data_IF_337110918070
#
_entry.id   IF_337110918070
#
_cell.length_a   1.000
_cell.length_b   1.000
_cell.length_c   1.000
_cell.angle_alpha   90.00
_cell.angle_beta   90.00
_cell.angle_gamma   90.00
#
_symmetry.space_group_name_H-M   'P 1'
#
loop_
_entity.id
_entity.type
_entity.pdbx_description
1 polymer ?
#
# COMPACT_ATOMS: atom_id res chain seq x y z
N UNK A 1 -41.02 0.54 -10.38
CA UNK A 1 -39.94 1.34 -9.75
C UNK A 1 -39.82 0.17 -8.86
N UNK A 2 -38.48 -0.42 -9.23
CA UNK A 2 -37.18 0.02 -10.07
C UNK A 2 -36.29 0.11 -8.66
N UNK A 3 -35.78 -1.44 -7.96
CA UNK A 3 -34.39 -0.92 -7.14
C UNK A 3 -33.80 -1.93 -7.37
N UNK A 4 -32.80 -1.73 -8.63
CA UNK A 4 -31.87 -2.50 -8.86
C UNK A 4 -30.83 -2.46 -8.62
N UNK A 5 -29.94 -3.75 -8.44
CA UNK A 5 -28.35 -3.99 -8.01
C UNK A 5 -28.02 -3.91 -6.49
N UNK A 6 -28.11 -5.09 -5.42
CA UNK A 6 -26.95 -5.72 -6.06
C UNK A 6 -25.76 -5.12 -5.47
N UNK A 7 -25.56 -4.99 -4.09
CA UNK A 7 -24.04 -4.69 -3.42
C UNK A 7 -23.57 -6.51 -2.17
N UNK A 8 -23.50 -7.68 -2.45
CA UNK A 8 -23.26 -8.65 -2.22
C UNK A 8 -21.47 -8.42 -2.72
N UNK A 9 -20.74 -7.99 -1.80
CA UNK A 9 -19.14 -8.11 -1.59
C UNK A 9 -18.65 -9.22 -0.77
N UNK A 10 -18.36 -10.28 -1.41
CA UNK A 10 -18.19 -11.82 -1.21
C UNK A 10 -16.35 -11.43 -1.02
N UNK A 11 -15.99 -10.61 -0.24
CA UNK A 11 -14.45 -10.21 0.15
C UNK A 11 -13.50 -11.41 1.00
N UNK A 12 -13.98 -12.31 1.10
CA UNK A 12 -13.53 -13.78 1.97
C UNK A 12 -12.22 -13.27 1.61
N UNK A 13 -12.18 -12.94 3.11
CA UNK A 13 -10.78 -12.87 3.92
C UNK A 13 -9.79 -13.65 3.65
N UNK A 14 -9.76 -13.83 2.45
CA UNK A 14 -8.38 -15.25 2.45
C UNK A 14 -7.21 -15.09 3.17
N UNK A 15 -6.79 -15.28 3.80
CA UNK A 15 -5.57 -15.30 4.63
C UNK A 15 -4.65 -15.74 3.54
N UNK A 16 -3.41 -14.98 2.74
CA UNK A 16 -2.51 -16.02 2.20
C UNK A 16 -1.86 -16.83 3.40
N UNK A 17 -1.35 -18.14 3.16
CA UNK A 17 -0.59 -18.75 4.12
C UNK A 17 0.67 -17.70 3.58
N UNK A 18 1.67 -17.34 4.97
CA UNK A 18 2.85 -16.69 4.64
C UNK A 18 3.56 -17.97 4.42
N UNK A 19 3.76 -18.12 3.35
CA UNK A 19 4.60 -18.59 2.25
C UNK A 19 6.02 -18.46 2.29
N UNK A 20 7.20 -18.93 2.96
CA UNK A 20 8.14 -18.44 2.98
C UNK A 20 8.64 -17.39 3.89
N UNK A 21 8.91 -17.56 4.90
CA UNK A 21 10.01 -16.48 6.01
C UNK A 21 11.51 -16.87 5.32
N UNK A 22 11.97 -15.62 4.39
CA UNK A 22 13.88 -15.81 3.72
C UNK A 22 14.13 -15.32 5.48
N UNK A 23 14.78 -15.15 6.31
CA UNK A 23 15.13 -15.14 7.43
C UNK A 23 14.99 -13.42 8.00
N UNK A 24 13.95 -13.74 9.00
CA UNK A 24 13.82 -12.97 9.79
C UNK A 24 15.12 -12.40 10.26
N UNK A 25 15.43 -11.04 9.40
CA UNK A 25 16.52 -10.03 10.44
C UNK A 25 15.89 -9.95 11.75
N UNK A 26 17.05 -9.87 12.58
CA UNK A 26 16.71 -9.34 14.13
C UNK A 26 15.64 -8.49 14.04
N UNK A 27 14.73 -8.26 15.25
CA UNK A 27 13.99 -7.16 15.23
C UNK A 27 14.69 -5.36 14.77
N UNK A 28 15.86 -5.22 15.08
CA UNK A 28 16.57 -3.75 15.02
C UNK A 28 16.61 -3.80 13.53
N UNK A 29 17.14 -5.19 12.45
CA UNK A 29 16.98 -5.34 11.47
C UNK A 29 15.96 -4.80 10.39
N UNK A 30 14.96 -5.22 11.32
CA UNK A 30 13.51 -4.92 10.56
C UNK A 30 13.34 -3.77 10.68
N UNK A 31 13.49 -2.62 11.53
CA UNK A 31 12.85 -1.18 11.72
C UNK A 31 14.10 -0.19 10.85
N UNK A 32 15.46 -0.76 11.06
CA UNK A 32 15.98 -0.17 9.98
C UNK A 32 15.55 0.11 8.49
N UNK A 33 15.22 -1.54 7.88
CA UNK A 33 15.00 -1.69 6.56
C UNK A 33 13.78 -0.91 6.76
N UNK A 34 12.82 -0.58 7.15
CA UNK A 34 11.41 0.16 7.32
C UNK A 34 11.49 2.02 6.88
N UNK A 35 12.72 2.47 8.03
CA UNK A 35 12.87 3.53 7.93
C UNK A 35 13.60 4.16 6.61
N UNK A 36 14.36 2.73 5.97
CA UNK A 36 15.43 2.92 5.39
C UNK A 36 14.29 3.45 3.64
N UNK A 37 13.14 2.50 3.44
CA UNK A 37 11.81 2.49 2.89
C UNK A 37 11.42 3.76 3.20
N UNK A 38 10.95 4.08 3.82
CA UNK A 38 10.31 5.75 4.45
C UNK A 38 10.88 7.16 3.59
N UNK A 39 12.64 6.87 3.20
CA UNK A 39 13.10 7.55 2.56
C UNK A 39 13.61 7.62 1.36
N UNK A 40 12.54 6.35 0.78
CA UNK A 40 12.64 6.43 -0.51
C UNK A 40 11.21 6.81 -1.44
N UNK A 41 9.88 6.96 -0.31
CA UNK A 41 9.10 7.81 -1.15
C UNK A 41 9.26 8.85 -1.83
N UNK A 42 10.13 9.68 -1.42
CA UNK A 42 10.05 11.25 -2.26
C UNK A 42 10.52 10.84 -3.67
N UNK A 43 10.89 9.67 -3.74
CA UNK A 43 11.46 9.36 -5.22
C UNK A 43 9.97 8.79 -6.08
N UNK A 44 9.09 8.27 -5.64
CA UNK A 44 7.44 8.07 -5.98
C UNK A 44 6.95 9.16 -6.96
N UNK A 45 6.64 8.88 -8.32
CA UNK A 45 5.78 9.95 -8.75
C UNK A 45 5.01 10.23 -8.31
N UNK A 46 4.34 11.78 -8.46
CA UNK A 46 3.11 12.20 -7.96
C UNK A 46 1.97 11.25 -7.55
N UNK A 47 1.58 10.84 -8.96
CA UNK A 47 0.49 9.61 -9.01
C UNK A 47 0.90 8.20 -8.15
N UNK A 48 1.53 7.66 -7.49
CA UNK A 48 1.78 6.68 -7.23
C UNK A 48 2.27 7.39 -5.68
N UNK A 49 2.55 8.42 -5.21
CA UNK A 49 2.67 8.78 -3.80
C UNK A 49 1.22 8.64 -3.34
N UNK A 50 0.14 9.60 -4.22
CA UNK A 50 -1.31 9.50 -4.06
C UNK A 50 -1.77 8.07 -3.64
N UNK A 51 -0.91 6.82 -4.81
CA UNK A 51 -1.89 5.71 -4.48
C UNK A 51 -1.44 5.04 -3.40
N UNK A 52 0.09 5.40 -2.78
CA UNK A 52 0.70 4.52 -1.30
C UNK A 52 0.21 5.19 -0.13
N UNK A 53 -0.36 6.88 -0.41
CA UNK A 53 -1.07 7.11 0.58
C UNK A 53 -2.55 6.85 0.89
N UNK A 54 -3.44 6.77 0.27
CA UNK A 54 -4.63 6.38 -0.22
C UNK A 54 -4.27 4.79 0.51
N UNK A 55 -3.44 4.04 0.45
CA UNK A 55 -3.41 2.49 0.67
C UNK A 55 -2.90 2.33 2.00
N UNK A 56 -1.92 3.46 2.40
CA UNK A 56 -1.75 3.64 4.13
C UNK A 56 -2.93 4.01 4.74
N UNK A 57 -4.38 5.07 4.36
CA UNK A 57 -5.37 4.62 4.74
C UNK A 57 -6.29 3.65 4.83
N UNK A 58 -5.75 2.74 4.07
CA UNK A 58 -6.35 1.37 4.36
C UNK A 58 -7.42 1.39 3.25
N UNK A 59 -7.31 1.92 2.10
CA UNK A 59 -8.45 1.79 1.01
C UNK A 59 -8.06 0.79 0.38
N UNK A 60 -9.17 -0.32 -0.20
CA UNK A 60 -9.25 -1.42 -1.53
C UNK A 60 -8.90 -0.90 -2.86
N UNK A 61 -8.43 -1.22 -3.46
CA UNK A 61 -8.11 -0.87 -5.02
C UNK A 61 -9.32 -0.49 -5.41
N UNK A 62 -10.74 -0.80 -5.45
CA UNK A 62 -11.44 -0.53 -6.03
C UNK A 62 -12.27 1.01 -5.62
N UNK A 63 -11.75 1.28 -4.23
CA UNK A 63 -12.32 2.10 -3.40
C UNK A 63 -11.00 3.35 -4.20
N UNK A 64 -9.90 3.01 -3.66
CA UNK A 64 -8.64 4.11 -4.62
C UNK A 64 -9.11 4.16 -5.98
N UNK A 65 -9.33 3.25 -6.71
CA UNK A 65 -10.24 3.39 -8.13
C UNK A 65 -10.75 4.57 -8.21
N UNK A 66 -12.21 4.37 -7.38
CA UNK A 66 -13.15 5.37 -7.32
C UNK A 66 -12.70 6.58 -7.04
N UNK A 67 -11.72 7.11 -6.23
CA UNK A 67 -11.30 8.03 -5.39
C UNK A 67 -10.22 8.84 -6.34
N UNK A 68 -9.81 8.24 -7.19
CA UNK A 68 -8.82 8.74 -8.76
C UNK A 68 -9.36 8.53 -9.87
N UNK A 69 -10.61 8.23 -9.96
CA UNK A 69 -11.50 7.90 -11.17
C UNK A 69 -9.99 6.86 -12.37
N UNK A 70 -9.76 6.40 -12.19
CA UNK A 70 -9.20 5.43 -12.40
C UNK A 70 -9.98 3.86 -12.44
N UNK A 71 -9.18 2.80 -13.33
CA UNK A 71 -9.90 2.00 -12.92
C UNK A 71 -8.72 1.16 -12.23
N UNK A 72 -9.08 -0.25 -11.70
CA UNK A 72 -8.94 -0.87 -10.80
C UNK A 72 -7.52 -1.96 -11.26
N UNK A 73 -7.18 -2.22 -12.43
CA UNK A 73 -6.35 -2.58 -13.43
C UNK A 73 -5.61 -1.85 -12.68
N UNK A 74 -5.69 -0.42 -13.29
CA UNK A 74 -4.63 0.60 -13.23
C UNK A 74 -3.61 0.95 -12.05
N UNK A 75 -4.85 0.72 -10.57
CA UNK A 75 -4.33 0.97 -9.30
C UNK A 75 -3.70 -0.20 -9.29
N UNK A 76 -3.67 -1.05 -9.71
CA UNK A 76 -3.00 -2.48 -9.46
C UNK A 76 -1.07 -2.33 -10.16
N UNK A 77 -1.29 -1.45 -11.47
CA UNK A 77 -0.70 -0.98 -11.93
C UNK A 77 0.41 -0.37 -11.35
N UNK A 78 -0.26 0.59 -10.70
CA UNK A 78 0.66 1.68 -9.63
C UNK A 78 0.95 1.48 -8.49
N UNK A 79 0.60 -0.02 -8.02
CA UNK A 79 0.71 -0.11 -6.93
C UNK A 79 2.18 -1.40 -6.95
N UNK A 80 2.17 -1.79 -7.96
CA UNK A 80 3.18 -2.92 -8.49
C UNK A 80 4.32 -2.20 -8.78
N UNK A 81 4.21 -0.55 -9.43
CA UNK A 81 5.20 0.44 -9.77
C UNK A 81 6.34 0.91 -8.07
N UNK A 82 5.04 1.10 -7.26
CA UNK A 82 5.10 1.55 -6.08
C UNK A 82 6.09 0.59 -5.18
N UNK A 83 5.48 -0.83 -5.38
CA UNK A 83 6.39 -1.83 -4.42
C UNK A 83 7.81 -1.53 -5.54
N UNK A 84 8.20 -1.57 -6.41
CA UNK A 84 9.55 -1.87 -7.27
C UNK A 84 10.24 -0.42 -6.86
N UNK A 85 9.77 0.60 -6.71
CA UNK A 85 10.68 1.49 -5.84
C UNK A 85 10.65 1.73 -5.12
N UNK A 86 10.08 1.09 -4.05
CA UNK A 86 10.33 1.42 -2.47
C UNK A 86 10.50 -0.36 -2.30
N UNK A 87 11.79 -1.16 -3.09
CA UNK A 87 11.89 -2.32 -2.68
C UNK A 87 11.21 -3.50 -1.36
N UNK A 88 9.59 -2.78 -1.71
CA UNK A 88 9.08 -3.38 -0.98
C UNK A 88 8.30 -5.03 -1.55
N UNK A 89 8.11 -5.58 -1.03
CA UNK A 89 7.27 -7.10 -1.30
C UNK A 89 5.71 -6.82 -1.26
N UNK A 90 5.35 -6.35 -0.31
CA UNK A 90 3.89 -6.68 0.40
C UNK A 90 3.08 -4.91 0.79
N UNK A 91 1.82 -5.30 0.48
CA UNK A 91 1.33 -3.87 0.66
C UNK A 91 1.50 -3.22 2.09
N UNK A 92 1.22 -3.84 2.92
CA UNK A 92 1.57 -3.27 4.12
C UNK A 92 2.75 -2.79 4.16
N UNK A 93 3.97 -3.27 3.35
CA UNK A 93 5.47 -2.73 3.76
C UNK A 93 5.00 -0.72 2.96
N UNK A 94 4.73 -1.12 2.49
CA UNK A 94 3.95 0.58 1.36
C UNK A 94 3.67 1.71 2.73
N UNK A 95 2.40 1.02 3.15
CA UNK A 95 1.69 1.20 4.46
C UNK A 95 2.75 1.70 5.25
N UNK A 96 3.39 0.55 5.69
CA UNK A 96 4.64 1.71 6.81
C UNK A 96 5.66 2.18 6.37
N UNK A 97 5.58 2.53 5.19
CA UNK A 97 6.83 3.44 4.82
C UNK A 97 6.10 4.67 4.96
N UNK A 98 4.79 4.64 4.20
CA UNK A 98 4.01 6.10 4.55
C UNK A 98 4.00 6.28 5.76
N UNK A 99 3.12 5.08 6.58
CA UNK A 99 2.98 6.18 8.19
C UNK A 99 4.38 6.15 9.00
N UNK A 100 5.34 5.54 8.80
CA UNK A 100 6.67 6.02 9.49
C UNK A 100 7.77 7.12 8.71
N UNK A 101 7.01 7.81 7.22
CA UNK A 101 7.62 8.90 7.25
C UNK A 101 6.53 10.13 7.76
N UNK A 102 5.16 9.69 7.95
CA UNK A 102 4.11 10.76 8.33
C UNK A 102 4.36 10.87 9.71
N UNK A 103 5.06 10.25 10.66
CA UNK A 103 5.09 9.98 12.33
C UNK A 103 6.62 11.13 12.08
N UNK A 104 7.28 11.10 11.46
CA UNK A 104 8.63 12.26 11.34
C UNK A 104 8.21 13.62 10.62
N UNK A 105 6.85 13.68 10.41
CA UNK A 105 6.23 15.14 9.76
C UNK A 105 5.38 15.73 10.48
N UNK A 106 5.44 15.03 11.94
CA UNK A 106 3.91 16.24 12.59
C UNK A 106 4.54 16.87 14.18
N UNK A 107 6.01 16.92 13.79
CA UNK A 107 7.46 17.83 14.65
C UNK A 107 7.50 18.93 13.83
N UNK A 108 7.35 19.47 13.00
CA UNK A 108 7.40 20.59 11.95
C UNK A 108 6.54 21.50 11.97
#
# INVERSE_FOLDING_TARGET
MGREGMHVGDGGLSCPTPGASPGVPGLEGVVADHRQRARLLPRLSPRQRQVAELVAGGLSDPEIAGTLFITPRTVRAHVAGVLRHLEATSRVEIACAVVLAQVGGFLG
#
